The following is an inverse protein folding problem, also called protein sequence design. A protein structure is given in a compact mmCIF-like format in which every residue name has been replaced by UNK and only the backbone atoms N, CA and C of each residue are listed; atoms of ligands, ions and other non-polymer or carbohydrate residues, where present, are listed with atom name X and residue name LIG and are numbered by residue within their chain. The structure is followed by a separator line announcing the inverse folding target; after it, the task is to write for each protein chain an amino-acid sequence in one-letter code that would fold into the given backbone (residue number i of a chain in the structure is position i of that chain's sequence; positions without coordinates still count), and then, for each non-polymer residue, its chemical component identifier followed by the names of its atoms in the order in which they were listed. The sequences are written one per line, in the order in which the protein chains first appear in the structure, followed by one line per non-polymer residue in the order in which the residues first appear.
data_IF_315667024592
#
_entry.id   IF_315667024592
#
_cell.length_a   1.000
_cell.length_b   1.000
_cell.length_c   1.000
_cell.angle_alpha   90.00
_cell.angle_beta   90.00
_cell.angle_gamma   90.00
#
_symmetry.space_group_name_H-M   'P 1'
#
loop_
_entity.id
_entity.type
_entity.pdbx_description
1 polymer ?
#
# COMPACT_ATOMS: atom_id res chain seq x y z
N UNK A 1 63.20 -79.44 9.34
CA UNK A 1 62.08 -80.23 8.64
C UNK A 1 62.91 -80.26 6.96
N UNK A 2 62.36 -81.67 6.20
CA UNK A 2 63.11 -81.64 5.34
C UNK A 2 62.33 -81.57 3.89
N UNK A 3 62.79 -80.63 2.90
CA UNK A 3 62.13 -79.79 1.95
C UNK A 3 62.23 -81.04 0.84
N UNK A 4 60.62 -81.97 0.40
CA UNK A 4 61.28 -83.16 -0.43
C UNK A 4 61.07 -82.28 -1.90
N UNK A 5 61.93 -83.17 -2.76
CA UNK A 5 61.63 -82.94 -4.31
C UNK A 5 60.08 -82.41 -4.82
N UNK A 6 59.47 -83.40 -4.04
CA UNK A 6 57.98 -83.19 -4.74
C UNK A 6 56.83 -81.80 -4.33
N UNK A 7 57.41 -81.18 -2.72
CA UNK A 7 57.11 -79.87 -2.09
C UNK A 7 57.78 -79.11 -3.42
N UNK A 8 59.21 -79.24 -3.95
CA UNK A 8 59.49 -78.16 -4.61
C UNK A 8 58.79 -77.77 -6.41
N UNK A 9 58.53 -79.25 -6.78
CA UNK A 9 57.89 -79.68 -7.59
C UNK A 9 56.74 -78.74 -7.26
N UNK A 10 56.14 -79.44 -6.73
CA UNK A 10 54.38 -78.46 -6.07
C UNK A 10 54.23 -76.91 -6.01
N UNK A 11 55.58 -76.23 -5.58
CA UNK A 11 55.68 -75.09 -5.34
C UNK A 11 55.80 -74.41 -6.83
N UNK A 12 56.64 -75.12 -7.51
CA UNK A 12 56.85 -74.20 -9.13
C UNK A 12 55.34 -74.40 -9.81
N UNK A 13 54.78 -75.73 -9.84
CA UNK A 13 53.14 -75.89 -10.75
C UNK A 13 52.51 -74.97 -9.81
N UNK A 14 52.07 -74.80 -8.75
CA UNK A 14 51.37 -73.77 -7.93
C UNK A 14 51.77 -72.35 -8.26
N UNK A 15 52.85 -71.74 -8.38
CA UNK A 15 53.51 -70.30 -8.95
C UNK A 15 52.94 -70.44 -10.23
N UNK A 16 53.45 -71.64 -11.21
CA UNK A 16 53.21 -71.42 -12.42
C UNK A 16 51.52 -71.07 -13.08
N UNK A 17 50.84 -71.81 -12.45
CA UNK A 17 49.45 -71.65 -12.41
C UNK A 17 48.63 -70.35 -11.81
N UNK A 18 49.34 -69.81 -10.68
CA UNK A 18 49.18 -68.42 -10.59
C UNK A 18 49.44 -67.45 -11.41
N UNK A 19 50.93 -67.46 -11.85
CA UNK A 19 51.12 -66.70 -13.28
C UNK A 19 50.20 -66.80 -14.22
N UNK A 20 49.94 -68.05 -14.80
CA UNK A 20 48.71 -68.40 -15.77
C UNK A 20 47.71 -67.66 -15.95
N UNK A 21 47.09 -67.93 -14.68
CA UNK A 21 45.91 -66.76 -14.10
C UNK A 21 45.64 -65.51 -13.83
N UNK A 22 46.76 -65.09 -13.47
CA UNK A 22 47.37 -63.20 -13.49
C UNK A 22 47.29 -62.75 -15.19
N UNK A 23 47.96 -63.85 -16.12
CA UNK A 23 48.13 -63.61 -17.62
C UNK A 23 46.69 -63.66 -18.14
N UNK A 24 45.85 -64.67 -17.84
CA UNK A 24 44.47 -64.50 -18.41
C UNK A 24 43.38 -63.50 -18.15
N UNK A 25 43.77 -63.06 -16.80
CA UNK A 25 43.22 -61.62 -16.12
C UNK A 25 43.47 -60.43 -16.51
N UNK A 26 44.67 -60.31 -16.68
CA UNK A 26 45.02 -58.78 -17.70
C UNK A 26 44.85 -59.34 -19.20
N UNK A 27 44.90 -60.37 -19.95
CA UNK A 27 44.18 -60.60 -21.23
C UNK A 27 42.84 -59.91 -21.24
N UNK A 28 41.98 -60.37 -20.05
CA UNK A 28 40.36 -60.42 -20.08
C UNK A 28 40.21 -58.42 -20.13
N UNK A 29 40.80 -58.30 -18.91
CA UNK A 29 41.21 -56.63 -19.16
C UNK A 29 41.46 -55.81 -20.23
N UNK A 30 42.54 -56.35 -20.53
CA UNK A 30 43.28 -55.46 -21.76
C UNK A 30 41.97 -55.46 -22.80
N UNK A 31 41.21 -56.93 -22.89
CA UNK A 31 40.23 -56.78 -24.23
C UNK A 31 38.63 -56.53 -24.16
N UNK A 32 38.61 -55.86 -22.94
CA UNK A 32 37.21 -55.31 -22.43
C UNK A 32 37.62 -53.79 -22.24
N UNK A 33 38.69 -53.85 -21.78
CA UNK A 33 39.11 -51.92 -21.46
C UNK A 33 38.50 -52.06 -19.94
N UNK A 34 37.99 -52.76 -19.75
CA UNK A 34 37.04 -52.57 -17.97
C UNK A 34 38.68 -53.12 -16.58
N UNK A 35 38.72 -52.51 -15.82
CA UNK A 35 39.14 -53.24 -14.68
C UNK A 35 38.36 -54.35 -14.02
N UNK A 36 37.19 -53.65 -14.09
CA UNK A 36 36.19 -54.43 -13.00
C UNK A 36 35.01 -55.16 -14.15
N UNK A 37 35.20 -56.53 -14.43
CA UNK A 37 34.42 -57.87 -15.22
C UNK A 37 33.48 -57.84 -14.81
N UNK A 38 33.73 -58.83 -13.44
CA UNK A 38 32.76 -59.71 -12.56
C UNK A 38 32.95 -59.38 -11.57
N UNK A 39 31.83 -59.44 -10.16
CA UNK A 39 31.69 -58.97 -9.03
C UNK A 39 32.49 -59.50 -8.14
N UNK A 40 32.92 -60.67 -8.50
CA UNK A 40 34.62 -61.48 -7.57
C UNK A 40 35.47 -60.72 -7.80
N UNK A 41 36.40 -59.28 -8.85
CA UNK A 41 37.06 -59.37 -9.23
C UNK A 41 37.02 -57.78 -7.91
N UNK A 42 36.10 -57.42 -7.45
CA UNK A 42 36.24 -55.94 -6.82
C UNK A 42 34.67 -55.39 -6.28
N UNK A 43 34.36 -56.39 -4.85
CA UNK A 43 32.78 -56.41 -4.47
C UNK A 43 32.27 -55.04 -4.16
N UNK A 44 33.55 -54.08 -3.83
CA UNK A 44 33.10 -53.06 -3.63
C UNK A 44 33.50 -51.58 -4.87
N UNK A 45 33.80 -51.91 -5.58
CA UNK A 45 34.20 -51.07 -6.89
C UNK A 45 32.85 -51.29 -7.72
N UNK A 46 32.56 -52.91 -7.71
CA UNK A 46 31.47 -52.85 -8.64
C UNK A 46 30.01 -52.06 -8.04
N UNK A 47 29.64 -52.28 -6.90
CA UNK A 47 28.81 -51.34 -6.13
C UNK A 47 28.42 -50.25 -6.63
N UNK A 48 29.73 -49.39 -6.55
CA UNK A 48 29.89 -48.24 -7.09
C UNK A 48 29.66 -47.81 -8.68
N UNK A 49 29.89 -48.68 -9.88
CA UNK A 49 30.20 -48.86 -10.55
C UNK A 49 28.76 -48.85 -11.33
N UNK A 50 28.08 -49.64 -10.53
CA UNK A 50 26.48 -49.82 -10.81
C UNK A 50 25.69 -48.86 -10.22
N UNK A 51 26.11 -48.06 -9.15
CA UNK A 51 25.30 -46.98 -8.75
C UNK A 51 25.95 -45.48 -9.55
N UNK A 52 26.41 -45.42 -10.16
CA UNK A 52 27.15 -44.00 -11.43
C UNK A 52 25.92 -44.81 -12.75
N UNK A 53 26.43 -46.09 -12.74
CA UNK A 53 25.47 -46.26 -14.39
C UNK A 53 23.92 -46.11 -13.72
N UNK A 54 23.30 -46.57 -12.62
CA UNK A 54 22.34 -46.12 -12.49
C UNK A 54 21.55 -44.38 -12.38
N UNK A 55 22.49 -44.08 -11.72
CA UNK A 55 22.61 -42.33 -12.11
C UNK A 55 22.57 -41.56 -13.29
N UNK A 56 24.00 -42.54 -14.07
CA UNK A 56 23.81 -41.93 -15.34
C UNK A 56 22.68 -42.06 -16.26
N UNK A 57 22.08 -43.31 -16.40
CA UNK A 57 20.61 -44.31 -16.49
C UNK A 57 19.10 -43.05 -16.62
N UNK A 58 19.71 -42.60 -15.20
CA UNK A 58 18.81 -41.73 -14.71
C UNK A 58 18.71 -40.02 -15.71
N UNK A 59 19.83 -39.68 -14.95
CA UNK A 59 20.08 -38.15 -16.04
C UNK A 59 19.97 -38.50 -17.79
N UNK A 60 19.92 -39.72 -18.50
CA UNK A 60 19.26 -39.82 -19.53
C UNK A 60 18.10 -39.65 -19.58
N UNK A 61 17.69 -40.14 -18.82
CA UNK A 61 15.41 -40.00 -18.82
C UNK A 61 15.43 -39.02 -18.42
N UNK A 62 15.89 -38.01 -17.87
CA UNK A 62 15.73 -36.50 -17.40
C UNK A 62 15.88 -35.34 -18.82
N UNK A 63 17.22 -35.81 -19.25
CA UNK A 63 17.00 -35.34 -20.33
C UNK A 63 16.18 -35.35 -21.23
N UNK A 64 15.85 -36.49 -21.63
CA UNK A 64 14.83 -36.93 -22.39
C UNK A 64 13.28 -36.34 -22.22
N UNK A 65 13.31 -35.91 -20.72
CA UNK A 65 11.85 -35.70 -20.25
C UNK A 65 11.90 -34.31 -20.42
N UNK A 66 13.54 -33.41 -20.27
CA UNK A 66 13.27 -31.91 -20.78
C UNK A 66 13.06 -31.47 -21.84
N UNK A 67 13.76 -32.16 -22.95
CA UNK A 67 13.53 -32.12 -24.46
C UNK A 67 12.20 -32.23 -24.67
N UNK A 68 11.43 -33.21 -23.94
CA UNK A 68 9.82 -33.05 -24.17
C UNK A 68 9.55 -31.99 -23.74
N UNK A 69 9.42 -31.69 -22.28
CA UNK A 69 9.20 -30.79 -22.16
C UNK A 69 9.13 -28.94 -22.50
N UNK A 70 10.67 -29.33 -23.46
CA UNK A 70 10.55 -28.26 -24.16
C UNK A 70 9.68 -27.91 -25.57
N UNK A 71 9.83 -29.10 -26.10
CA UNK A 71 8.86 -29.28 -27.63
C UNK A 71 7.18 -29.22 -26.80
N UNK A 72 7.02 -29.44 -25.93
CA UNK A 72 5.79 -29.21 -25.15
C UNK A 72 5.59 -27.49 -25.54
N UNK A 73 6.32 -26.76 -24.29
CA UNK A 73 6.24 -25.29 -23.79
C UNK A 73 6.36 -24.72 -25.37
N UNK A 74 7.38 -24.79 -26.45
CA UNK A 74 7.58 -24.55 -27.50
C UNK A 74 6.16 -24.25 -28.44
N UNK A 75 5.63 -25.41 -28.55
CA UNK A 75 4.12 -25.17 -28.82
C UNK A 75 3.40 -24.27 -28.50
N UNK A 76 3.02 -24.57 -26.98
CA UNK A 76 2.35 -23.41 -26.38
C UNK A 76 2.65 -22.00 -26.48
N UNK A 77 3.99 -21.63 -27.07
CA UNK A 77 4.04 -20.18 -26.61
C UNK A 77 3.95 -19.79 -28.36
N UNK A 78 4.21 -20.44 -29.57
CA UNK A 78 3.62 -20.51 -30.67
C UNK A 78 1.96 -20.49 -30.44
N UNK A 79 1.50 -21.24 -29.90
CA UNK A 79 -0.03 -20.92 -30.30
C UNK A 79 -0.24 -19.96 -29.37
N UNK A 80 0.16 -19.34 -27.99
CA UNK A 80 -0.26 -18.06 -27.22
C UNK A 80 0.24 -17.34 -28.15
N UNK A 81 0.82 -16.54 -28.83
CA UNK A 81 1.86 -15.78 -29.72
C UNK A 81 0.57 -15.67 -30.67
N UNK A 82 0.04 -17.10 -31.49
CA UNK A 82 -0.99 -16.87 -32.31
C UNK A 82 -2.43 -16.40 -31.99
N UNK A 83 -2.59 -16.64 -30.61
CA UNK A 83 -3.89 -16.10 -29.94
C UNK A 83 -3.60 -14.82 -29.44
N UNK A 84 -2.30 -14.46 -29.51
CA UNK A 84 -2.07 -12.44 -29.16
C UNK A 84 -2.33 -11.83 -30.18
N UNK A 85 -1.96 -12.24 -31.33
CA UNK A 85 -1.67 -11.56 -32.81
C UNK A 85 -3.64 -11.76 -33.22
N UNK A 86 -3.93 -12.86 -33.22
CA UNK A 86 -5.84 -12.29 -33.65
C UNK A 86 -6.41 -12.07 -32.64
N UNK A 87 -6.17 -11.75 -31.37
CA UNK A 87 -6.97 -10.62 -30.26
C UNK A 87 -6.85 -9.11 -30.91
N UNK A 88 -5.52 -9.17 -30.51
CA UNK A 88 -4.83 -7.78 -31.13
C UNK A 88 -5.90 -7.15 -32.70
N UNK A 89 -5.67 -8.19 -33.91
CA UNK A 89 -6.64 -8.07 -35.00
C UNK A 89 -8.05 -7.75 -34.63
N UNK A 90 -8.49 -8.50 -34.03
CA UNK A 90 -10.02 -8.42 -33.44
C UNK A 90 -10.25 -6.96 -32.76
N UNK A 91 -9.48 -6.70 -32.02
CA UNK A 91 -9.59 -5.39 -31.30
C UNK A 91 -9.07 -4.55 -32.47
N UNK A 92 -8.76 -4.06 -32.88
CA UNK A 92 -8.34 -3.37 -34.26
C UNK A 92 -9.36 -3.33 -34.81
N UNK A 93 -10.63 -4.10 -35.30
CA UNK A 93 -11.42 -4.48 -36.01
C UNK A 93 -12.35 -4.08 -35.57
N UNK A 94 -12.83 -4.26 -34.03
CA UNK A 94 -13.25 -3.55 -33.24
C UNK A 94 -13.50 -2.32 -33.21
N UNK A 95 -12.66 -1.75 -32.55
CA UNK A 95 -12.35 -0.10 -32.84
C UNK A 95 -12.87 0.27 -33.90
N UNK A 96 -12.45 -0.02 -35.04
CA UNK A 96 -12.42 0.71 -36.34
C UNK A 96 -13.76 0.42 -36.66
N UNK A 97 -14.69 -0.74 -36.62
CA UNK A 97 -15.91 -0.75 -36.80
C UNK A 97 -16.74 -0.22 -35.82
N UNK A 98 -16.25 0.61 -34.39
CA UNK A 98 -17.16 0.96 -33.48
C UNK A 98 -17.23 2.88 -33.97
N UNK A 99 -16.22 3.07 -35.06
CA UNK A 99 -16.14 4.33 -35.66
C UNK A 99 -17.56 4.36 -36.55
N UNK A 100 -18.54 5.84 -36.03
CA UNK A 100 -19.53 6.13 -36.75
C UNK A 100 -19.61 6.36 -38.62
N UNK A 101 -18.69 6.64 -38.97
CA UNK A 101 -18.74 6.82 -40.57
C UNK A 101 -18.80 5.66 -41.57
N UNK A 102 -18.89 4.42 -41.07
CA UNK A 102 -18.92 3.09 -41.34
C UNK A 102 -20.57 2.87 -41.19
N UNK A 103 -20.99 1.90 -42.54
CA UNK A 103 -22.42 1.91 -42.90
C UNK A 103 -22.96 0.30 -42.34
N UNK A 104 -23.94 -0.08 -42.10
CA UNK A 104 -24.34 -1.34 -41.20
C UNK A 104 -23.32 -2.37 -42.23
N UNK A 105 -23.23 -2.73 -43.81
CA UNK A 105 -23.07 -3.62 -44.56
C UNK A 105 -21.37 -3.51 -44.01
N UNK A 106 -20.73 -2.53 -44.06
CA UNK A 106 -19.11 -2.64 -43.41
C UNK A 106 -19.18 -3.09 -42.38
N UNK A 107 -19.57 -2.71 -41.30
CA UNK A 107 -19.83 -3.32 -39.41
C UNK A 107 -20.06 -4.77 -39.78
N UNK A 108 -21.04 -5.24 -41.11
CA UNK A 108 -21.28 -6.82 -40.83
C UNK A 108 -20.07 -7.70 -41.74
N UNK A 109 -19.06 -6.37 -42.61
CA UNK A 109 -17.80 -7.79 -42.71
C UNK A 109 -16.55 -7.20 -41.49
N UNK A 110 -16.65 -6.03 -40.84
CA UNK A 110 -15.68 -6.52 -39.46
C UNK A 110 -16.37 -7.32 -38.64
N UNK A 111 -17.51 -8.04 -38.69
CA UNK A 111 -18.08 -8.91 -37.47
C UNK A 111 -17.71 -10.81 -38.05
N UNK A 112 -18.00 -10.32 -39.15
CA UNK A 112 -17.35 -11.83 -40.32
C UNK A 112 -15.92 -11.65 -40.00
N UNK A 113 -14.90 -10.85 -40.36
CA UNK A 113 -13.58 -11.10 -40.03
C UNK A 113 -13.26 -11.42 -38.18
N UNK A 114 -14.13 -11.02 -37.22
CA UNK A 114 -13.86 -11.34 -35.68
C UNK A 114 -14.29 -12.69 -35.53
N UNK A 115 -15.64 -13.14 -36.24
CA UNK A 115 -16.34 -14.61 -35.98
C UNK A 115 -15.07 -15.43 -36.90
N UNK A 116 -14.52 -14.96 -37.94
CA UNK A 116 -13.15 -15.85 -38.54
C UNK A 116 -12.09 -15.87 -37.35
N UNK A 117 -11.84 -15.17 -36.86
CA UNK A 117 -10.72 -14.99 -35.86
C UNK A 117 -10.99 -15.70 -34.83
N UNK A 118 -12.43 -16.39 -33.73
CA UNK A 118 -12.60 -16.85 -33.12
C UNK A 118 -12.54 -18.55 -33.35
N UNK A 119 -13.17 -18.41 -35.13
CA UNK A 119 -13.19 -19.97 -35.56
C UNK A 119 -11.76 -20.56 -35.31
N UNK A 120 -10.55 -19.16 -35.96
CA UNK A 120 -9.24 -19.62 -35.76
C UNK A 120 -8.68 -20.13 -34.13
N UNK A 121 -9.11 -19.49 -33.39
CA UNK A 121 -8.98 -19.64 -31.84
C UNK A 121 -9.27 -20.99 -31.42
N UNK A 122 -10.70 -21.61 -31.92
CA UNK A 122 -10.97 -22.94 -31.61
C UNK A 122 -10.13 -23.89 -32.23
N UNK A 123 -9.85 -23.65 -33.33
CA UNK A 123 -8.55 -24.50 -34.07
C UNK A 123 -7.37 -24.16 -33.27
N UNK A 124 -6.73 -23.48 -33.12
CA UNK A 124 -5.65 -23.51 -32.04
C UNK A 124 -5.59 -24.33 -30.81
N UNK A 125 -7.32 -23.90 -30.07
CA UNK A 125 -7.23 -24.61 -28.49
C UNK A 125 -7.71 -25.85 -29.19
N UNK A 126 -7.44 -26.66 -30.40
CA UNK A 126 -7.89 -27.62 -30.37
C UNK A 126 -6.62 -28.45 -31.63
N UNK A 127 -4.94 -27.69 -31.24
CA UNK A 127 -4.25 -27.96 -31.67
C UNK A 127 -3.39 -29.44 -30.94
N UNK A 128 -2.71 -29.93 -31.75
CA UNK A 128 -2.30 -31.35 -31.30
C UNK A 128 -0.62 -31.28 -31.24
N UNK A 129 -0.12 -32.33 -30.20
CA UNK A 129 1.65 -32.65 -30.35
C UNK A 129 1.87 -33.82 -29.95
N UNK A 130 1.96 -34.54 -31.55
CA UNK A 130 2.39 -35.84 -31.45
C UNK A 130 1.47 -36.42 -31.34
N UNK A 131 0.06 -36.49 -31.71
CA UNK A 131 -1.39 -36.72 -31.57
C UNK A 131 -2.14 -37.02 -30.49
N UNK A 132 -1.24 -35.78 -29.54
CA UNK A 132 -2.05 -35.37 -28.35
C UNK A 132 -2.71 -34.23 -28.28
N UNK A 133 -3.81 -33.60 -27.93
CA UNK A 133 -4.24 -32.49 -27.45
C UNK A 133 -4.13 -31.81 -26.84
N UNK A 134 -3.45 -30.34 -27.01
CA UNK A 134 -2.61 -29.92 -26.11
C UNK A 134 -3.02 -29.18 -24.83
N UNK A 135 -4.41 -28.79 -25.16
CA UNK A 135 -5.35 -28.41 -24.07
C UNK A 135 -6.48 -28.96 -23.17
N UNK A 136 -6.06 -30.01 -23.66
CA UNK A 136 -7.45 -31.18 -22.88
C UNK A 136 -6.77 -31.94 -21.55
N UNK A 137 -6.39 -31.27 -20.97
CA UNK A 137 -5.78 -32.20 -19.66
C UNK A 137 -5.03 -33.47 -19.76
N UNK A 138 -5.65 -34.11 -19.21
CA UNK A 138 -5.84 -35.88 -19.45
C UNK A 138 -6.14 -36.70 -19.93
N UNK A 139 -7.32 -35.85 -20.75
CA UNK A 139 -7.75 -36.35 -21.66
C UNK A 139 -7.64 -35.76 -23.73
N UNK A 140 -6.11 -36.55 -23.29
CA UNK A 140 -5.16 -36.11 -24.57
C UNK A 140 -5.83 -36.98 -25.93
N UNK A 141 -6.70 -37.67 -25.64
CA UNK A 141 -7.37 -38.24 -27.35
C UNK A 141 -8.67 -37.53 -27.55
N UNK A 142 -9.35 -36.73 -26.83
CA UNK A 142 -10.49 -35.67 -27.08
C UNK A 142 -9.97 -34.13 -27.48
N UNK A 143 -10.32 -33.68 -28.19
CA UNK A 143 -10.75 -32.51 -28.54
C UNK A 143 -10.86 -31.42 -27.69
N UNK A 144 -10.43 -30.31 -26.83
CA UNK A 144 -11.13 -29.81 -25.97
C UNK A 144 -11.44 -29.28 -25.95
N UNK A 145 -12.11 -28.31 -27.52
CA UNK A 145 -13.28 -27.41 -27.48
C UNK A 145 -14.15 -28.06 -28.44
N UNK A 146 -15.49 -28.03 -28.17
CA UNK A 146 -16.50 -28.43 -28.97
C UNK A 146 -17.39 -27.39 -29.60
N UNK A 147 -17.56 -26.99 -30.41
CA UNK A 147 -18.44 -25.70 -31.17
C UNK A 147 -19.82 -26.24 -31.35
N UNK A 148 -21.02 -25.62 -30.72
CA UNK A 148 -22.37 -26.22 -30.95
C UNK A 148 -23.44 -24.88 -31.23
N UNK A 149 -24.32 -24.89 -31.82
CA UNK A 149 -24.95 -23.84 -32.44
C UNK A 149 -25.24 -22.62 -31.23
N UNK A 150 -25.12 -22.55 -29.67
CA UNK A 150 -25.50 -21.39 -28.79
C UNK A 150 -24.10 -21.18 -28.30
N UNK A 151 -22.77 -22.15 -28.87
CA UNK A 151 -21.52 -21.66 -28.06
C UNK A 151 -20.18 -22.83 -28.08
N UNK A 152 -19.46 -22.43 -27.17
CA UNK A 152 -18.24 -23.15 -26.73
C UNK A 152 -18.55 -24.12 -26.04
N UNK A 153 -18.04 -25.21 -25.63
CA UNK A 153 -17.96 -26.12 -24.78
C UNK A 153 -16.70 -26.98 -24.85
N UNK A 154 -16.05 -26.51 -23.42
CA UNK A 154 -14.82 -26.99 -22.67
C UNK A 154 -15.22 -28.21 -22.72
N UNK A 155 -14.27 -29.78 -23.27
CA UNK A 155 -14.64 -31.17 -22.83
C UNK A 155 -13.64 -31.80 -21.68
N UNK A 156 -12.14 -31.24 -22.11
CA UNK A 156 -11.26 -31.16 -21.52
C UNK A 156 -10.90 -31.41 -19.75
N UNK A 157 -10.24 -31.96 -19.24
CA UNK A 157 -10.18 -32.12 -17.58
C UNK A 157 -9.18 -31.00 -17.36
N UNK A 158 -8.89 -30.85 -16.14
CA UNK A 158 -8.35 -30.13 -15.48
C UNK A 158 -6.62 -30.62 -15.15
N UNK A 159 -6.35 -31.93 -15.61
CA UNK A 159 -5.37 -32.37 -14.95
C UNK A 159 -3.93 -31.98 -15.74
N UNK A 160 -2.68 -31.93 -14.72
CA UNK A 160 -1.54 -31.65 -15.14
C UNK A 160 -0.21 -32.73 -15.41
N UNK A 161 -0.18 -32.63 -16.41
CA UNK A 161 0.88 -33.83 -17.15
C UNK A 161 2.43 -33.40 -16.50
N UNK A 162 3.19 -34.21 -15.89
CA UNK A 162 4.00 -33.85 -15.01
C UNK A 162 5.32 -34.57 -15.66
N UNK A 163 6.27 -34.08 -16.06
CA UNK A 163 7.88 -34.84 -16.14
C UNK A 163 8.82 -35.04 -14.99
N UNK A 164 9.33 -35.94 -14.82
CA UNK A 164 10.42 -35.39 -13.72
C UNK A 164 11.93 -34.90 -14.61
N UNK A 165 12.35 -34.43 -14.10
CA UNK A 165 13.41 -33.36 -14.40
C UNK A 165 14.89 -33.48 -13.89
N UNK A 166 14.72 -34.14 -11.95
CA UNK A 166 15.41 -34.03 -11.25
C UNK A 166 15.07 -35.40 -10.48
N UNK A 167 15.79 -36.25 -9.62
CA UNK A 167 15.68 -36.78 -8.46
C UNK A 167 14.39 -36.03 -7.48
N UNK A 168 14.12 -34.72 -7.90
CA UNK A 168 13.43 -34.14 -6.71
C UNK A 168 12.84 -33.31 -7.18
N UNK A 169 12.71 -32.95 -8.67
CA UNK A 169 12.39 -31.96 -9.25
C UNK A 169 11.32 -32.76 -10.61
N UNK A 170 9.69 -32.06 -10.64
CA UNK A 170 9.17 -32.23 -11.83
C UNK A 170 8.47 -30.89 -11.93
N UNK A 171 8.25 -31.09 -13.36
CA UNK A 171 7.85 -29.53 -14.20
C UNK A 171 6.42 -30.39 -14.75
N UNK A 172 5.53 -29.84 -14.95
CA UNK A 172 4.12 -29.55 -15.29
C UNK A 172 4.48 -29.31 -16.77
N UNK A 173 4.19 -29.78 -17.79
CA UNK A 173 4.46 -29.15 -19.22
C UNK A 173 3.04 -28.84 -20.17
N UNK A 174 1.64 -29.32 -19.69
CA UNK A 174 0.51 -28.90 -20.23
C UNK A 174 -0.38 -27.72 -19.78
N UNK A 175 -0.76 -27.01 -20.58
CA UNK A 175 -1.46 -25.94 -19.94
C UNK A 175 -3.23 -26.34 -20.30
N UNK A 176 -3.98 -25.76 -18.93
CA UNK A 176 -5.64 -25.94 -18.92
C UNK A 176 -6.14 -24.91 -20.08
N UNK A 177 -6.92 -25.54 -20.90
CA UNK A 177 -7.92 -24.70 -21.57
C UNK A 177 -8.88 -23.73 -21.48
N UNK A 178 -9.39 -24.17 -20.17
CA UNK A 178 -10.33 -23.65 -19.02
C UNK A 178 -9.61 -22.50 -18.98
N UNK A 179 -8.43 -22.34 -18.15
CA UNK A 179 -7.84 -21.65 -17.62
C UNK A 179 -7.55 -20.44 -18.64
N UNK A 180 -7.04 -21.00 -19.61
CA UNK A 180 -6.30 -20.27 -20.77
C UNK A 180 -7.70 -19.20 -21.87
N UNK A 181 -8.60 -19.94 -21.74
CA UNK A 181 -10.34 -19.61 -22.77
C UNK A 181 -11.10 -19.46 -22.32
N UNK A 182 -11.63 -19.71 -21.29
CA UNK A 182 -12.48 -19.43 -20.31
C UNK A 182 -12.56 -18.83 -19.06
N UNK A 183 -11.38 -18.40 -18.65
CA UNK A 183 -11.33 -17.77 -17.73
C UNK A 183 -11.64 -16.20 -17.86
N UNK A 184 -12.91 -15.96 -17.23
CA UNK A 184 -13.79 -14.96 -17.16
C UNK A 184 -12.84 -13.35 -16.74
N UNK A 185 -12.82 -12.50 -18.57
CA UNK A 185 -12.09 -11.67 -18.76
C UNK A 185 -12.88 -10.74 -17.69
N UNK A 186 -12.40 -10.01 -16.45
CA UNK A 186 -12.96 -8.61 -15.66
C UNK A 186 -15.00 -8.86 -15.98
N UNK A 187 -15.75 -8.25 -15.01
CA UNK A 187 -17.01 -7.86 -15.37
C UNK A 187 -16.70 -6.55 -16.07
N UNK A 188 -16.99 -5.68 -17.22
CA UNK A 188 -16.55 -4.53 -17.21
C UNK A 188 -17.55 -3.75 -16.31
N UNK A 189 -16.14 -2.81 -15.55
CA UNK A 189 -16.29 -2.07 -14.60
C UNK A 189 -16.32 -2.28 -13.31
N UNK A 190 -15.88 -3.79 -13.03
CA UNK A 190 -15.50 -3.91 -11.68
C UNK A 190 -14.11 -3.49 -11.04
N UNK A 191 -13.23 -2.47 -11.96
CA UNK A 191 -12.39 -1.42 -11.22
C UNK A 191 -12.44 -0.23 -11.15
N UNK A 192 -14.04 0.23 -12.05
CA UNK A 192 -14.44 1.76 -11.80
C UNK A 192 -14.77 1.93 -10.53
N UNK A 193 -14.53 2.76 -10.06
CA UNK A 193 -14.89 3.44 -8.92
C UNK A 193 -16.16 4.26 -9.14
N UNK A 194 -17.13 4.06 -8.53
CA UNK A 194 -18.53 4.88 -8.81
C UNK A 194 -19.15 5.55 -7.30
N UNK A 195 -17.60 5.53 -6.57
CA UNK A 195 -18.39 6.35 -5.46
C UNK A 195 -18.92 7.71 -5.56
N UNK A 196 -20.24 7.53 -4.88
CA UNK A 196 -21.05 8.46 -4.95
C UNK A 196 -21.09 9.95 -3.72
N UNK A 197 -20.52 11.24 -4.39
CA UNK A 197 -20.37 12.31 -3.20
C UNK A 197 -20.97 12.39 -2.17
N UNK A 198 -20.72 12.69 -1.03
CA UNK A 198 -21.27 12.94 0.42
C UNK A 198 -22.01 13.98 0.56
N UNK A 199 -23.06 14.07 0.64
CA UNK A 199 -23.83 15.43 1.29
C UNK A 199 -24.57 15.65 2.71
N UNK A 200 -25.12 16.42 3.22
CA UNK A 200 -25.75 16.51 4.23
C UNK A 200 -26.66 15.29 4.87
N UNK A 201 -27.47 14.83 3.73
CA UNK A 201 -28.23 13.49 3.75
C UNK A 201 -27.77 12.54 3.55
N UNK A 202 -26.64 12.44 3.36
CA UNK A 202 -25.93 10.89 3.42
C UNK A 202 -26.58 10.43 4.62
N UNK A 203 -26.86 8.86 4.52
CA UNK A 203 -26.90 8.09 5.89
C UNK A 203 -25.44 7.67 6.42
N UNK A 204 -25.87 7.34 7.79
CA UNK A 204 -24.22 6.58 7.97
C UNK A 204 -23.95 5.21 8.34
N UNK A 205 -25.19 4.59 7.86
CA UNK A 205 -25.58 3.45 7.62
C UNK A 205 -24.88 2.79 5.96
N UNK A 206 -25.10 4.01 4.77
CA UNK A 206 -24.62 3.99 3.58
C UNK A 206 -23.30 3.97 3.47
N UNK A 207 -21.96 4.43 4.39
CA UNK A 207 -20.94 4.67 4.69
C UNK A 207 -20.01 3.27 4.66
N UNK A 208 -19.44 3.10 4.09
CA UNK A 208 -18.56 1.95 4.17
C UNK A 208 -18.59 1.08 3.04
N UNK A 209 -19.15 1.51 1.91
CA UNK A 209 -20.09 0.38 0.85
C UNK A 209 -21.39 0.00 1.08
N UNK A 210 -21.62 0.50 2.45
CA UNK A 210 -23.10 0.35 3.14
C UNK A 210 -23.14 -0.51 4.42
N UNK A 211 -21.40 -1.20 4.73
CA UNK A 211 -21.12 -1.61 5.61
C UNK A 211 -21.65 -0.39 6.92
N UNK A 212 -21.60 0.93 6.95
CA UNK A 212 -21.88 1.69 8.06
C UNK A 212 -21.01 1.80 9.38
N UNK A 213 -21.08 2.89 9.99
CA UNK A 213 -20.31 3.01 11.32
C UNK A 213 -20.50 2.58 12.20
N UNK A 214 -19.69 2.04 13.15
CA UNK A 214 -19.86 1.63 14.08
C UNK A 214 -19.97 2.68 15.49
N UNK A 215 -21.00 3.11 15.77
CA UNK A 215 -21.43 4.24 16.66
C UNK A 215 -21.53 3.87 18.70
N UNK A 216 -21.19 2.70 18.55
CA UNK A 216 -21.10 1.72 20.17
C UNK A 216 -19.90 1.29 20.96
N UNK A 217 -19.24 2.29 21.54
CA UNK A 217 -19.52 3.71 21.81
C UNK A 217 -19.20 4.60 20.62
N UNK A 218 -20.06 5.54 21.02
CA UNK A 218 -19.84 6.78 19.54
C UNK A 218 -19.05 7.72 20.28
N UNK A 219 -18.19 7.75 21.09
CA UNK A 219 -17.36 8.79 21.80
C UNK A 219 -16.08 9.16 21.56
N UNK A 220 -15.71 10.34 20.92
CA UNK A 220 -14.60 10.64 20.48
C UNK A 220 -14.11 11.75 21.23
N UNK A 221 -13.03 12.05 21.36
CA UNK A 221 -11.98 13.08 21.73
C UNK A 221 -10.97 14.32 20.97
N UNK A 222 -11.35 14.98 20.87
CA UNK A 222 -10.78 16.10 20.13
C UNK A 222 -10.16 17.17 21.18
N UNK A 223 -8.63 16.96 21.02
CA UNK A 223 -8.21 17.92 21.51
C UNK A 223 -6.99 19.02 20.79
N UNK A 224 -7.07 19.85 21.27
CA UNK A 224 -6.20 21.17 20.84
C UNK A 224 -4.68 20.71 21.78
N UNK A 225 -3.77 20.69 21.26
CA UNK A 225 -2.58 20.49 22.26
C UNK A 225 -1.54 21.75 22.52
N UNK A 226 -2.69 22.85 21.45
CA UNK A 226 -1.87 24.45 22.07
C UNK A 226 -2.48 24.54 23.51
N UNK A 227 -3.87 24.83 23.50
CA UNK A 227 -4.74 24.86 24.55
C UNK A 227 -5.13 24.33 25.35
N UNK A 228 -4.53 23.40 25.35
CA UNK A 228 -4.96 22.01 26.38
C UNK A 228 -6.04 21.64 26.79
N UNK A 229 -7.04 21.89 25.83
CA UNK A 229 -8.36 21.87 25.91
C UNK A 229 -8.76 20.42 25.32
N UNK A 230 -9.60 19.62 26.19
CA UNK A 230 -10.28 19.08 25.53
C UNK A 230 -11.88 18.90 25.30
N UNK A 231 -12.40 18.24 24.08
CA UNK A 231 -13.54 17.73 23.71
C UNK A 231 -14.29 16.60 23.77
N UNK A 232 -15.03 16.25 24.96
CA UNK A 232 -15.66 15.21 24.21
C UNK A 232 -16.73 15.47 23.22
N UNK A 233 -16.82 14.54 22.11
CA UNK A 233 -17.71 14.57 21.73
C UNK A 233 -18.72 13.17 21.31
N UNK A 234 -19.94 13.47 21.63
CA UNK A 234 -21.27 12.20 21.60
C UNK A 234 -21.50 12.12 20.58
N UNK A 235 -21.52 11.09 19.64
CA UNK A 235 -21.47 10.33 18.09
C UNK A 235 -22.85 9.45 18.09
N UNK A 236 -23.26 9.29 19.53
CA UNK A 236 -23.91 7.63 19.66
C UNK A 236 -25.44 8.05 19.09
N UNK A 237 -26.12 9.25 18.35
CA UNK A 237 -27.55 9.42 18.24
C UNK A 237 -27.43 9.62 16.74
N UNK A 238 -26.71 10.36 16.10
CA UNK A 238 -26.38 11.05 14.37
C UNK A 238 -26.71 9.98 13.66
N UNK A 239 -27.78 10.18 12.91
CA UNK A 239 -27.86 9.38 11.18
C UNK A 239 -27.37 9.69 10.02
N UNK A 240 -27.09 10.61 9.91
CA UNK A 240 -26.71 11.93 9.24
C UNK A 240 -25.29 12.34 9.00
N UNK A 241 -24.29 12.45 7.99
CA UNK A 241 -23.27 13.11 7.95
C UNK A 241 -23.57 14.96 8.44
N UNK A 242 -24.86 15.62 8.25
CA UNK A 242 -24.80 16.57 8.52
C UNK A 242 -25.06 16.79 9.70
N UNK A 243 -25.41 15.64 10.76
CA UNK A 243 -26.13 15.86 12.13
C UNK A 243 -24.67 15.70 13.00
N UNK A 244 -23.84 14.96 12.30
CA UNK A 244 -22.55 14.40 13.05
C UNK A 244 -21.50 15.83 13.27
N UNK A 245 -21.85 16.69 11.83
CA UNK A 245 -20.45 17.78 11.54
C UNK A 245 -21.47 18.80 12.15
N UNK A 246 -22.41 18.87 12.86
CA UNK A 246 -23.06 19.80 13.70
C UNK A 246 -23.00 19.56 14.57
N UNK A 247 -22.99 18.27 15.43
CA UNK A 247 -22.60 18.10 16.50
C UNK A 247 -21.45 17.94 16.86
N UNK A 248 -20.56 17.23 16.35
CA UNK A 248 -18.90 18.33 16.05
C UNK A 248 -19.03 19.35 16.75
N UNK A 249 -18.92 20.37 15.43
CA UNK A 249 -18.98 21.89 15.88
C UNK A 249 -19.50 22.38 17.13
N UNK A 250 -20.61 21.99 17.51
CA UNK A 250 -21.20 22.72 18.60
C UNK A 250 -20.72 21.68 20.17
N UNK A 251 -20.00 20.38 20.02
CA UNK A 251 -19.55 19.95 21.09
C UNK A 251 -17.95 20.64 21.26
N UNK A 252 -17.25 21.36 19.98
CA UNK A 252 -15.93 21.57 20.24
C UNK A 252 -16.15 23.39 20.92
N UNK A 253 -17.26 24.37 20.43
CA UNK A 253 -17.48 25.35 20.45
C UNK A 253 -18.20 25.61 22.57
N UNK A 254 -18.07 24.24 22.55
CA UNK A 254 -18.93 23.86 24.07
C UNK A 254 -17.68 23.92 25.01
N UNK A 255 -16.88 23.28 24.58
CA UNK A 255 -15.60 22.74 25.36
C UNK A 255 -14.75 23.84 25.19
N UNK A 256 -14.96 25.14 24.29
CA UNK A 256 -13.92 26.16 23.98
C UNK A 256 -13.11 26.21 22.83
N UNK A 257 -12.71 24.69 22.27
CA UNK A 257 -12.64 25.05 20.58
C UNK A 257 -13.14 25.80 19.88
N UNK A 258 -12.82 26.94 19.71
CA UNK A 258 -13.40 27.82 18.61
C UNK A 258 -12.51 28.42 17.58
N UNK A 259 -11.28 27.76 17.36
CA UNK A 259 -10.61 27.48 16.09
C UNK A 259 -10.57 26.61 15.58
N UNK A 260 -11.37 25.43 15.42
CA UNK A 260 -11.53 24.35 14.80
C UNK A 260 -12.90 24.51 14.47
N UNK A 261 -13.21 23.99 12.81
CA UNK A 261 -14.77 23.98 12.29
C UNK A 261 -14.38 22.85 11.44
N UNK A 262 -15.68 21.93 11.24
CA UNK A 262 -15.93 21.01 10.66
C UNK A 262 -16.58 21.01 9.50
N UNK A 263 -16.48 20.44 7.94
CA UNK A 263 -17.23 20.43 6.84
C UNK A 263 -16.80 19.25 6.12
N UNK A 264 -17.56 19.41 5.19
CA UNK A 264 -17.58 18.74 3.79
C UNK A 264 -16.52 19.00 3.23
N UNK A 265 -15.34 17.98 2.95
CA UNK A 265 -14.42 18.38 1.97
C UNK A 265 -14.74 18.47 0.40
N UNK A 266 -14.02 19.82 0.20
CA UNK A 266 -13.56 19.72 -1.59
C UNK A 266 -13.94 18.58 -2.45
N UNK A 267 -13.52 17.33 -1.78
CA UNK A 267 -13.61 16.12 -2.63
C UNK A 267 -14.50 15.50 -2.16
N UNK A 268 -15.74 16.19 -2.13
CA UNK A 268 -17.38 15.73 -1.71
C UNK A 268 -16.99 14.05 -1.34
N UNK A 269 -15.84 13.41 -0.59
CA UNK A 269 -15.75 12.27 -0.13
C UNK A 269 -15.19 11.96 1.53
N UNK A 270 -14.98 13.12 2.18
CA UNK A 270 -14.15 13.01 2.99
C UNK A 270 -14.70 14.26 3.85
N UNK A 271 -14.48 14.35 4.99
CA UNK A 271 -14.93 15.56 6.16
C UNK A 271 -13.04 16.02 6.28
N UNK A 272 -13.51 17.03 6.11
CA UNK A 272 -12.46 18.82 6.47
C UNK A 272 -12.15 19.53 7.96
N UNK A 273 -11.49 19.39 8.66
CA UNK A 273 -10.75 19.76 9.56
C UNK A 273 -10.58 21.24 9.19
N UNK A 274 -11.06 22.08 9.50
CA UNK A 274 -10.55 23.53 9.26
C UNK A 274 -10.22 24.68 10.05
N UNK A 275 -9.22 25.14 10.66
CA UNK A 275 -8.88 25.28 11.97
C UNK A 275 -9.08 26.99 11.16
N UNK A 276 -9.88 27.84 11.99
CA UNK A 276 -10.26 29.31 11.45
C UNK A 276 -9.50 30.38 12.77
N UNK A 277 -8.25 29.73 13.43
CA UNK A 277 -7.74 30.76 14.21
C UNK A 277 -6.08 30.21 14.17
N UNK A 278 -5.64 30.53 13.51
CA UNK A 278 -4.02 30.37 13.96
C UNK A 278 -3.17 31.14 14.91
N UNK A 279 -2.37 30.80 15.90
CA UNK A 279 -1.65 31.41 16.73
C UNK A 279 -1.65 31.72 18.13
N UNK A 280 -2.73 31.33 18.56
CA UNK A 280 -3.06 31.91 19.90
C UNK A 280 -2.52 30.73 21.46
N UNK A 281 -1.83 31.10 22.47
CA UNK A 281 -1.12 30.41 23.36
C UNK A 281 -2.17 30.68 24.63
N UNK A 282 -1.89 29.67 25.56
CA UNK A 282 -2.38 30.01 27.10
C UNK A 282 -1.23 29.84 28.03
N UNK A 283 -1.53 29.91 29.30
CA UNK A 283 -0.49 29.89 30.40
C UNK A 283 0.64 28.14 29.98
N UNK A 284 -0.93 27.19 29.58
CA UNK A 284 -0.14 25.87 29.36
C UNK A 284 0.50 25.59 28.26
N UNK A 285 0.07 26.63 27.18
CA UNK A 285 1.15 25.99 26.00
C UNK A 285 2.61 26.11 26.26
N UNK A 286 3.22 24.32 25.62
CA UNK A 286 4.53 24.63 25.77
C UNK A 286 5.74 25.20 25.31
N UNK A 287 6.61 25.54 25.61
CA UNK A 287 7.81 26.55 24.96
C UNK A 287 7.96 25.78 23.62
N UNK A 288 8.39 24.17 23.64
CA UNK A 288 8.42 23.28 22.24
C UNK A 288 7.47 23.72 21.48
N UNK A 289 6.49 24.18 21.37
CA UNK A 289 5.34 24.29 20.42
C UNK A 289 5.81 25.58 19.98
N UNK A 290 6.30 26.88 20.14
CA UNK A 290 6.52 28.00 19.95
C UNK A 290 6.88 28.14 19.03
N UNK A 291 6.68 29.34 17.95
CA UNK A 291 7.60 29.57 16.44
C UNK A 291 7.99 28.41 15.43
N UNK A 292 6.50 28.58 15.63
CA UNK A 292 6.17 27.28 14.30
C UNK A 292 6.54 26.33 14.83
N UNK A 293 6.81 25.02 16.29
CA UNK A 293 7.50 24.65 16.59
C UNK A 293 8.54 24.26 16.73
N UNK A 294 9.91 25.45 16.19
CA UNK A 294 11.31 25.20 16.40
C UNK A 294 11.35 25.39 18.23
N UNK A 295 10.61 25.73 18.98
CA UNK A 295 10.73 26.05 20.12
C UNK A 295 11.20 26.96 21.12
N UNK A 296 12.22 27.28 21.82
CA UNK A 296 12.61 28.50 22.41
C UNK A 296 13.99 27.42 23.13
N UNK A 297 16.04 27.50 22.72
CA UNK A 297 16.55 27.59 22.88
C UNK A 297 16.49 28.12 24.79
N UNK A 298 17.06 27.01 25.47
CA UNK A 298 16.89 27.24 27.24
C UNK A 298 18.22 26.84 27.55
N UNK A 299 19.20 26.69 26.71
CA UNK A 299 20.36 25.88 27.32
C UNK A 299 21.14 26.81 27.88
N UNK A 300 21.17 28.31 27.77
CA UNK A 300 21.42 29.27 28.86
C UNK A 300 20.64 30.04 29.77
N UNK A 301 19.11 29.98 29.23
CA UNK A 301 18.12 30.33 30.12
C UNK A 301 18.23 31.43 30.35
N UNK A 302 19.49 32.33 30.25
CA UNK A 302 19.27 33.62 30.84
C UNK A 302 18.77 34.86 29.93
N UNK A 303 18.13 36.00 30.26
CA UNK A 303 17.56 37.23 29.61
C UNK A 303 17.84 38.69 30.32
N UNK A 304 18.70 39.22 29.79
CA UNK A 304 19.07 40.72 30.40
C UNK A 304 18.34 41.71 30.62
N UNK A 305 17.95 42.30 31.92
CA UNK A 305 16.71 43.54 31.62
C UNK A 305 17.45 44.23 32.37
N UNK A 306 17.83 45.79 31.27
CA UNK A 306 18.70 46.53 31.66
C UNK A 306 18.01 47.97 31.94
N UNK A 307 18.25 48.15 33.38
CA UNK A 307 17.69 49.91 33.22
C UNK A 307 17.95 51.04 32.89
N UNK A 308 17.62 52.32 32.96
CA UNK A 308 18.56 53.33 32.62
C UNK A 308 19.80 53.81 32.89
N UNK A 309 20.26 53.64 33.96
CA UNK A 309 21.40 53.72 34.77
C UNK A 309 22.47 52.58 34.75
N UNK A 310 22.28 51.63 33.26
CA UNK A 310 23.03 50.38 32.94
C UNK A 310 23.19 49.56 33.70
N UNK A 311 22.33 49.52 34.68
CA UNK A 311 21.98 47.89 36.00
C UNK A 311 21.44 47.08 35.28
N UNK A 312 21.86 45.97 34.97
CA UNK A 312 21.55 44.46 34.62
C UNK A 312 21.12 43.21 35.73
N UNK A 313 20.01 43.22 35.55
CA UNK A 313 18.92 42.09 35.91
C UNK A 313 18.75 40.55 35.00
N UNK A 314 19.88 40.01 35.53
CA UNK A 314 19.47 38.62 35.02
C UNK A 314 18.33 37.76 35.53
N UNK A 315 17.32 37.17 34.43
CA UNK A 315 16.10 36.63 34.72
C UNK A 315 16.95 35.21 34.24
N UNK A 316 16.37 34.32 35.16
CA UNK A 316 16.62 32.68 34.61
C UNK A 316 15.25 32.35 34.24
N UNK A 317 15.29 31.50 33.05
CA UNK A 317 14.02 31.07 32.27
C UNK A 317 14.54 29.53 32.15
N UNK A 318 15.89 28.85 32.58
CA UNK A 318 16.32 27.54 32.30
C UNK A 318 15.55 26.51 32.62
N UNK A 319 14.77 26.39 33.91
CA UNK A 319 13.20 25.93 34.22
C UNK A 319 12.55 25.72 33.28
N UNK A 320 11.52 26.69 32.91
CA UNK A 320 10.53 27.19 32.27
C UNK A 320 10.11 25.66 31.31
N UNK A 321 8.70 25.10 31.11
CA UNK A 321 8.59 24.43 29.96
C UNK A 321 7.19 24.81 29.14
N UNK A 322 6.47 26.04 30.13
CA UNK A 322 5.41 26.44 29.48
C UNK A 322 5.35 28.02 29.39
N UNK A 323 4.75 28.28 28.63
CA UNK A 323 4.32 30.02 28.67
C UNK A 323 4.18 30.59 29.94
N UNK A 324 3.02 30.18 30.93
CA UNK A 324 3.03 30.40 32.43
C UNK A 324 4.44 30.16 33.01
N UNK A 325 5.22 29.14 33.12
CA UNK A 325 6.64 29.49 33.54
C UNK A 325 7.22 30.55 33.04
N UNK A 326 7.30 30.84 32.06
CA UNK A 326 8.13 31.70 31.43
C UNK A 326 7.50 33.04 32.69
N UNK A 327 6.37 33.51 32.44
CA UNK A 327 5.85 34.76 32.97
C UNK A 327 5.86 34.44 34.57
N UNK A 328 6.01 33.39 35.42
CA UNK A 328 5.99 33.35 37.17
C UNK A 328 7.30 33.35 36.85
N UNK A 329 8.27 33.04 36.58
CA UNK A 329 9.79 33.53 36.80
C UNK A 329 10.16 34.73 36.17
N UNK A 330 9.65 35.49 35.50
CA UNK A 330 10.16 36.87 35.01
C UNK A 330 9.67 37.84 36.19
N UNK A 331 8.41 37.34 36.44
CA UNK A 331 7.42 38.15 37.31
C UNK A 331 8.06 38.00 38.67
N UNK A 332 8.28 36.62 39.13
CA UNK A 332 9.20 36.80 40.40
C UNK A 332 10.34 36.96 40.67
N UNK A 333 10.93 36.76 39.87
CA UNK A 333 12.91 37.42 39.68
C UNK A 333 12.59 39.29 39.85
N UNK A 334 11.71 39.65 38.99
CA UNK A 334 11.83 41.45 38.87
C UNK A 334 11.50 41.81 40.13
N UNK A 335 10.29 41.05 40.90
CA UNK A 335 9.85 41.65 42.18
C UNK A 335 10.74 41.16 43.11
N UNK A 336 11.89 40.20 42.90
CA UNK A 336 12.79 39.81 44.11
C UNK A 336 13.96 40.92 43.72
N UNK A 337 14.41 41.10 42.77
CA UNK A 337 15.09 42.53 42.38
C UNK A 337 14.33 43.94 42.62
N UNK A 338 13.62 43.77 43.57
CA UNK A 338 12.67 45.33 43.55
C UNK A 338 11.90 45.92 42.44
N UNK A 339 12.04 45.52 41.60
CA UNK A 339 11.39 45.92 40.43
C UNK A 339 9.54 45.05 40.80
N UNK A 340 8.84 46.07 41.14
CA UNK A 340 7.38 45.71 41.41
C UNK A 340 5.85 45.61 40.74
N UNK A 341 6.36 46.88 39.98
CA UNK A 341 5.14 47.07 39.00
C UNK A 341 5.21 46.97 37.80
N UNK A 342 6.40 46.14 37.35
CA UNK A 342 6.83 45.63 35.54
C UNK A 342 6.49 44.03 35.92
N UNK A 343 4.88 43.83 35.50
CA UNK A 343 4.81 42.64 35.42
C UNK A 343 4.16 42.05 33.37
N UNK A 344 5.07 40.46 33.89
CA UNK A 344 4.88 39.94 31.92
C UNK A 344 3.47 39.14 32.27
N UNK A 345 2.56 39.07 31.32
CA UNK A 345 1.29 38.46 31.07
C UNK A 345 1.04 38.05 29.48
N UNK A 346 0.04 37.30 29.22
CA UNK A 346 -0.38 37.02 27.87
C UNK A 346 -1.20 38.37 27.64
N UNK A 347 -0.47 38.55 25.96
CA UNK A 347 -1.30 39.75 25.67
C UNK A 347 -2.63 39.72 25.52
N UNK A 348 -3.61 40.99 24.84
CA UNK A 348 -4.89 40.63 24.82
C UNK A 348 -5.20 40.24 23.55
N UNK A 349 -4.44 39.84 22.28
CA UNK A 349 -4.59 39.15 20.91
C UNK A 349 -4.23 37.84 21.39
N UNK A 350 -3.88 37.25 22.30
CA UNK A 350 -3.23 35.82 22.66
C UNK A 350 -2.38 35.67 22.14
N UNK A 351 -1.67 36.47 21.52
CA UNK A 351 -0.12 36.11 20.29
C UNK A 351 1.00 35.77 20.69
N UNK A 352 1.81 36.53 21.72
CA UNK A 352 2.64 35.93 22.91
C UNK A 352 2.57 37.36 23.76
N UNK A 353 3.60 37.63 24.54
CA UNK A 353 3.43 37.98 25.83
C UNK A 353 3.80 39.63 25.93
N UNK A 354 2.96 40.21 26.54
CA UNK A 354 3.01 41.39 27.13
C UNK A 354 3.28 42.12 28.47
N UNK A 355 4.46 43.46 28.27
CA UNK A 355 4.81 43.06 29.49
C UNK A 355 4.43 44.94 29.49
N UNK A 356 4.17 44.98 31.12
CA UNK A 356 3.33 46.40 31.16
C UNK A 356 3.82 46.93 32.78
N UNK A 357 4.42 48.03 32.56
CA UNK A 357 5.26 49.21 33.44
C UNK A 357 4.11 49.94 34.18
N UNK A 358 3.67 49.86 35.09
CA UNK A 358 2.19 50.15 35.77
C UNK A 358 2.65 51.48 36.85
N UNK A 359 4.55 51.65 36.64
CA UNK A 359 4.75 52.77 37.38
C UNK A 359 4.39 54.54 36.35
N UNK A 360 3.79 55.25 37.50
CA UNK A 360 2.93 56.48 36.95
C UNK A 360 3.81 57.46 35.83
N UNK A 361 5.59 56.56 35.92
CA UNK A 361 6.41 57.26 34.96
C UNK A 361 7.37 55.59 34.51
N UNK A 362 7.14 55.48 33.43
CA UNK A 362 7.86 54.61 33.12
C UNK A 362 9.38 54.01 33.18
N UNK A 363 10.13 53.29 33.79
CA UNK A 363 11.40 52.88 34.16
C UNK A 363 12.17 53.11 33.30
N UNK A 364 11.68 52.60 31.53
CA UNK A 364 12.02 52.78 30.49
C UNK A 364 13.57 51.52 30.29
N UNK A 365 13.05 50.47 30.77
CA UNK A 365 13.86 48.81 31.18
C UNK A 365 13.81 48.23 29.59
N UNK A 366 15.31 48.03 28.82
CA UNK A 366 15.36 47.22 28.00
C UNK A 366 15.67 45.63 28.35
N UNK A 367 14.47 44.79 27.70
CA UNK A 367 15.47 43.51 27.33
C UNK A 367 16.10 42.80 26.28
N UNK A 368 17.17 42.72 26.61
CA UNK A 368 17.86 42.08 25.52
C UNK A 368 18.66 40.85 25.57
N UNK A 369 19.39 40.21 24.92
CA UNK A 369 19.90 38.73 24.80
C UNK A 369 21.08 38.85 25.76
N UNK A 370 21.57 38.20 26.44
CA UNK A 370 23.07 37.89 26.54
C UNK A 370 24.36 37.92 25.90
N UNK A 371 25.06 38.17 25.70
CA UNK A 371 26.15 37.82 24.86
C UNK A 371 26.85 37.21 23.87
N UNK A 372 26.48 35.63 24.42
CA UNK A 372 26.71 34.22 24.33
C UNK A 372 26.09 33.37 22.90
N UNK A 373 24.94 34.42 22.18
CA UNK A 373 24.55 34.07 21.08
C UNK A 373 23.08 32.89 21.31
N UNK A 374 22.40 33.12 22.10
CA UNK A 374 21.24 32.53 22.43
C UNK A 374 20.40 33.36 22.27
N UNK A 375 19.32 33.66 21.36
CA UNK A 375 18.52 34.95 20.62
C UNK A 375 17.42 34.10 21.53
N UNK A 376 17.10 34.22 22.80
CA UNK A 376 16.22 33.50 24.07
C UNK A 376 15.29 34.98 23.87
N UNK A 377 15.25 36.08 24.05
CA UNK A 377 14.81 36.96 24.21
C UNK A 377 13.97 37.51 22.83
N UNK A 378 14.45 36.85 21.64
CA UNK A 378 13.86 37.13 20.15
C UNK A 378 13.01 35.93 19.95
N UNK A 379 13.33 34.59 20.73
CA UNK A 379 12.96 33.79 20.39
C UNK A 379 11.16 33.64 21.45
N UNK A 380 11.46 34.37 22.23
CA UNK A 380 10.30 34.83 23.06
C UNK A 380 9.59 36.26 22.83
N UNK A 381 10.09 36.66 21.62
CA UNK A 381 9.58 37.87 21.01
C UNK A 381 9.33 38.89 22.08
N UNK A 382 10.54 38.60 23.04
CA UNK A 382 9.95 40.18 24.12
C UNK A 382 11.41 41.02 23.87
N UNK A 383 12.46 41.47 22.87
CA UNK A 383 13.12 41.88 23.02
C UNK A 383 12.55 43.56 22.82
N UNK A 384 13.12 44.32 23.26
CA UNK A 384 12.63 45.82 23.37
C UNK A 384 12.69 46.53 24.47
N UNK A 385 12.41 48.02 24.45
CA UNK A 385 12.42 48.79 25.78
C UNK A 385 10.95 48.51 25.87
N UNK A 386 11.06 48.21 26.98
CA UNK A 386 9.72 48.57 28.28
C UNK A 386 9.43 50.00 28.47
N UNK A 387 8.81 50.50 27.76
CA UNK A 387 7.92 52.44 28.03
C UNK A 387 6.75 51.68 29.01
N UNK A 388 5.49 52.23 28.79
CA UNK A 388 4.52 51.92 29.74
C UNK A 388 4.12 50.32 29.34
N UNK A 389 3.96 49.69 27.97
CA UNK A 389 3.99 48.55 27.81
C UNK A 389 4.37 48.19 26.76
N UNK A 390 5.28 46.71 26.79
CA UNK A 390 6.11 46.76 25.34
C UNK A 390 5.12 44.69 25.09
N UNK A 391 4.31 45.02 24.02
CA UNK A 391 3.90 44.03 23.44
C UNK A 391 4.97 43.28 22.44
N UNK A 392 4.82 41.81 22.83
CA UNK A 392 5.66 41.16 22.05
C UNK A 392 5.07 40.55 21.01
N UNK A 393 6.50 39.89 20.08
CA UNK A 393 5.89 39.54 18.84
C UNK A 393 5.04 38.41 19.02
N UNK A 394 4.50 37.97 17.64
CA UNK A 394 3.56 36.83 17.90
C UNK A 394 4.32 35.75 17.64
N UNK A 395 4.28 34.62 18.76
CA UNK A 395 5.04 33.51 18.87
C UNK A 395 4.66 32.21 18.20
N UNK A 396 3.47 32.14 17.40
CA UNK A 396 3.44 31.61 15.83
C UNK A 396 3.14 29.96 16.80
N UNK A 397 2.51 29.60 17.63
CA UNK A 397 2.57 28.16 18.30
C UNK A 397 1.94 27.40 17.08
N UNK A 398 2.62 26.14 17.19
CA UNK A 398 2.37 24.95 15.74
C UNK A 398 0.86 24.21 16.32
N UNK A 399 0.58 24.44 15.47
CA UNK A 399 -1.34 24.24 15.46
C UNK A 399 -1.22 22.63 15.46
N UNK A 400 -1.59 21.70 16.58
CA UNK A 400 -1.41 20.39 16.28
C UNK A 400 -2.74 20.57 17.57
N UNK A 401 -3.89 19.33 16.22
CA UNK A 401 -4.90 18.88 16.55
C UNK A 401 -4.46 17.46 16.95
N UNK A 402 -5.61 16.44 17.90
CA UNK A 402 -5.37 15.31 17.99
C UNK A 402 -6.95 14.93 18.18
N UNK A 403 -7.29 13.75 17.11
CA UNK A 403 -8.81 13.18 17.56
C UNK A 403 -8.75 11.55 17.97
N UNK A 404 -8.90 11.73 18.82
CA UNK A 404 -8.47 9.36 19.76
C UNK A 404 -10.10 9.63 20.04
N UNK A 405 -10.22 7.68 19.52
CA UNK A 405 -11.44 7.38 19.89
C UNK A 405 -11.76 6.87 21.81
N UNK A 406 -12.53 7.09 22.22
CA UNK A 406 -13.06 7.29 23.82
C UNK A 406 -13.68 5.64 24.02
N UNK A 407 -13.23 4.59 23.55
CA UNK A 407 -14.35 3.53 22.61
C UNK A 407 -14.98 3.11 21.50
N UNK A 408 -14.88 1.80 20.56
CA UNK A 408 -15.16 1.58 19.69
C UNK A 408 -14.37 2.20 18.26
N UNK A 409 -15.21 2.35 17.06
CA UNK A 409 -14.29 2.77 16.25
C UNK A 409 -14.88 3.67 15.15
N UNK A 410 -15.44 4.81 15.87
CA UNK A 410 -16.26 6.11 15.21
C UNK A 410 -15.50 6.99 14.45
N UNK A 411 -14.31 7.32 15.19
CA UNK A 411 -14.28 7.99 14.41
C UNK A 411 -12.90 7.60 13.08
N UNK A 412 -12.46 6.25 13.19
CA UNK A 412 -11.87 5.71 12.19
C UNK A 412 -12.70 5.54 10.96
N UNK A 413 -13.90 5.10 11.53
CA UNK A 413 -15.17 4.51 10.28
C UNK A 413 -15.26 5.86 9.41
N UNK A 414 -14.95 7.22 10.52
CA UNK A 414 -15.61 8.69 10.04
C UNK A 414 -14.37 8.78 9.14
N UNK A 415 -13.27 8.24 8.82
CA UNK A 415 -11.51 8.02 8.30
C UNK A 415 -11.07 9.79 9.08
N UNK A 416 -11.03 10.25 10.34
CA UNK A 416 -10.86 10.99 10.94
C UNK A 416 -9.69 10.94 11.94
N UNK A 417 -9.87 10.18 12.48
CA UNK A 417 -8.26 9.24 13.20
C UNK A 417 -7.84 9.55 13.14
N UNK A 418 -6.89 10.66 14.23
CA UNK A 418 -5.10 10.65 14.18
C UNK A 418 -4.76 12.32 14.63
N UNK A 419 -3.66 12.70 14.38
CA UNK A 419 -2.96 14.12 15.12
C UNK A 419 -2.97 14.74 13.39
N UNK A 420 -3.07 15.70 13.45
CA UNK A 420 -2.91 16.91 12.63
C UNK A 420 -2.68 18.05 12.50
N UNK A 421 -1.98 19.12 11.40
CA UNK A 421 -1.51 20.45 11.42
C UNK A 421 -2.09 21.15 10.45
N UNK A 422 -2.94 21.83 10.86
CA UNK A 422 -3.82 22.73 9.72
C UNK A 422 -4.24 21.94 9.26
N UNK A 423 -5.05 22.37 7.90
CA UNK A 423 -6.50 22.04 7.14
C UNK A 423 -6.37 20.13 7.27
N UNK A 424 -7.31 19.60 7.98
CA UNK A 424 -7.39 18.42 7.34
C UNK A 424 -8.22 17.71 6.70
N UNK A 425 -8.03 16.67 6.15
CA UNK A 425 -9.08 15.74 4.82
C UNK A 425 -9.08 14.56 5.24
N UNK A 426 -10.10 14.15 5.68
CA UNK A 426 -9.94 12.38 6.45
C UNK A 426 -9.73 11.62 5.23
N UNK A 427 -10.24 10.22 5.31
CA UNK A 427 -10.19 9.34 4.44
C UNK A 427 -11.30 9.39 3.48
N UNK A 428 -11.26 8.66 2.56
CA UNK A 428 -12.26 8.20 1.34
C UNK A 428 -13.89 7.66 2.81
N UNK A 429 -15.11 8.15 2.59
CA UNK A 429 -16.00 7.12 3.19
C UNK A 429 -16.78 6.40 2.45
N UNK A 430 -16.28 6.18 1.23
CA UNK A 430 -17.10 5.05 0.07
C UNK A 430 -18.31 4.74 -0.08
N UNK A 431 -19.28 5.54 -0.28
CA UNK A 431 -20.48 5.91 0.05
C UNK A 431 -21.27 5.04 -0.99
N UNK A 432 -22.16 3.67 -0.24
CA UNK A 432 -22.68 2.83 -1.08
C UNK A 432 -23.24 3.46 -2.28
N UNK A 433 -23.34 2.84 -3.81
CA UNK A 433 -24.51 3.13 -4.61
C UNK A 433 -25.56 2.90 -4.56
N UNK A 434 -26.50 3.51 -4.41
CA UNK A 434 -27.73 3.08 -4.16
C UNK A 434 -28.60 2.96 -5.42
N UNK A 435 -29.76 2.52 -5.49
CA UNK A 435 -31.13 2.93 -6.45
C UNK A 435 -31.58 4.04 -7.15
N UNK A 436 -31.31 5.01 -6.08
CA UNK A 436 -32.02 6.53 -5.87
C UNK A 436 -30.95 7.24 -6.33
N UNK A 437 -29.32 6.87 -6.23
CA UNK A 437 -27.93 7.81 -6.24
C UNK A 437 -28.50 8.44 -7.88
N UNK A 438 -28.13 9.26 -7.66
CA UNK A 438 -28.10 10.26 -8.75
C UNK A 438 -26.91 10.04 -9.76
N UNK A 439 -27.35 9.77 -11.09
CA UNK A 439 -26.23 10.18 -11.79
C UNK A 439 -24.94 10.83 -12.22
N UNK A 440 -25.13 12.15 -11.63
CA UNK A 440 -24.29 13.72 -10.90
C UNK A 440 -23.64 13.21 -9.63
N UNK A 441 -24.18 12.55 -8.83
CA UNK A 441 -23.44 12.48 -7.84
C UNK A 441 -22.48 11.28 -7.51
N UNK A 442 -22.23 10.37 -8.99
CA UNK A 442 -21.61 9.41 -8.90
C UNK A 442 -20.00 10.29 -9.08
N UNK A 443 -18.69 9.34 -9.49
CA UNK A 443 -17.39 10.30 -9.42
C UNK A 443 -17.39 11.68 -8.37
N UNK A 444 -17.65 10.85 -7.56
CA UNK A 444 -17.12 12.45 -6.45
C UNK A 444 -17.92 13.27 -6.60
N UNK A 445 -19.28 13.28 -7.09
CA UNK A 445 -20.01 14.74 -7.37
C UNK A 445 -19.63 15.36 -8.79
N UNK A 446 -18.32 14.36 -9.60
CA UNK A 446 -18.18 15.26 -10.71
C UNK A 446 -19.19 14.51 -12.10
N UNK A 447 -20.50 13.60 -11.27
CA UNK A 447 -21.14 12.99 -12.73
C UNK A 447 -20.58 12.10 -13.19
N UNK A 448 -21.34 11.14 -14.22
CA UNK A 448 -20.44 11.14 -14.82
C UNK A 448 -20.89 11.18 -16.65
N UNK A 449 -20.47 11.60 -17.83
CA UNK A 449 -21.02 12.37 -19.14
C UNK A 449 -21.74 11.12 -19.41
N UNK A 450 -23.00 11.43 -19.62
CA UNK A 450 -24.33 11.19 -20.36
C UNK A 450 -24.15 10.77 -21.57
N UNK A 451 -24.63 9.67 -22.37
CA UNK A 451 -25.23 9.72 -23.31
C UNK A 451 -25.37 8.10 -23.63
N UNK A 452 -25.56 7.46 -25.29
CA UNK A 452 -26.19 6.52 -25.54
C UNK A 452 -24.60 5.17 -25.17
N UNK A 453 -25.69 4.38 -23.97
CA UNK A 453 -24.63 2.98 -24.12
C UNK A 453 -25.47 2.25 -25.05
N UNK A 454 -24.73 1.86 -25.89
CA UNK A 454 -24.96 0.66 -26.99
C UNK A 454 -24.28 -0.75 -26.47
N UNK A 455 -25.58 -1.28 -25.93
CA UNK A 455 -25.37 -2.77 -25.62
C UNK A 455 -25.74 -4.01 -27.24
N UNK A 456 -25.01 -4.71 -27.41
CA UNK A 456 -24.91 -5.68 -28.71
C UNK A 456 -24.75 -7.10 -27.99
N UNK A 457 -25.87 -7.57 -28.16
CA UNK A 457 -25.95 -8.97 -28.40
C UNK A 457 -26.36 -9.71 -29.15
N UNK A 458 -25.36 -10.28 -29.98
CA UNK A 458 -25.32 -11.15 -31.20
C UNK A 458 -25.37 -10.07 -32.17
N UNK A 459 -26.79 -10.33 -32.85
CA UNK A 459 -27.46 -9.26 -33.87
C UNK A 459 -28.09 -8.44 -33.66
N UNK A 460 -28.48 -7.99 -32.11
CA UNK A 460 -29.47 -7.13 -31.44
C UNK A 460 -28.96 -6.26 -31.05
N UNK A 461 -29.12 -5.20 -30.82
CA UNK A 461 -28.43 -3.98 -30.75
C UNK A 461 -30.21 -3.33 -29.71
N UNK A 462 -29.43 -2.99 -28.31
CA UNK A 462 -30.10 -2.36 -27.40
C UNK A 462 -29.16 -0.50 -27.38
N UNK A 463 -29.89 0.57 -27.53
CA UNK A 463 -29.45 1.38 -26.82
C UNK A 463 -29.74 1.73 -25.78
N UNK A 464 -29.46 2.23 -24.46
CA UNK A 464 -29.45 3.07 -23.34
C UNK A 464 -28.92 4.04 -23.37
N UNK A 465 -30.15 4.77 -23.59
CA UNK A 465 -29.78 6.61 -24.10
C UNK A 465 -29.76 7.32 -22.13
N UNK A 466 -28.82 7.61 -21.71
CA UNK A 466 -28.38 7.86 -20.67
C UNK A 466 -28.59 9.24 -20.55
N UNK A 467 -29.19 10.33 -21.41
CA UNK A 467 -29.55 11.75 -21.93
C UNK A 467 -31.35 11.80 -21.55
N UNK A 468 -31.90 10.78 -22.18
CA UNK A 468 -33.31 10.89 -21.97
C UNK A 468 -33.61 8.26 -21.01
N UNK A 469 -33.82 9.06 -19.96
CA UNK A 469 -34.21 7.76 -19.21
C UNK A 469 -35.23 6.98 -18.69
N UNK A 470 -36.15 7.45 -20.25
CA UNK A 470 -37.50 6.97 -20.32
C UNK A 470 -37.90 5.64 -21.28
#
# INVERSE_FOLDING_TARGET
MRVTNSMIAGRVTYNAQNSLTRFLSMQTQMSTGKRINKPSDDPLGITRDLDYRNELANNKQYQGNINQANSWYFKNDEIINSLNEIVSEAKADAVSGADDSFNADGRKAFAAGIRAGIDKILQLGNSQLEGRYTFSGFRTNEAAFQRYANGVTFQGDNGVINYQIDSSAEVGVNMNGADLFLKQILTLGEGFDLDTAINGSTQLSDLHNGDGINQIPGLIQIRDLNLGINATIDLNAETTIDEVITQINNDLAINGINNLTVRIADDNNSLLFEPTQNGLITGTTPLNNINNGAGVDLTSGLINVTDNAGTDINVDLSSAVTVDDVITQFNSQLSSAGIFNVTMSINAAGTGFEINDTNGIPLNLSIKDLENNVNLAEQLGIVGNIGPTLTGSDLAPRVDFAIEELGGTTAEDLGILGEFQGNFIGENLDVQLLTTSNLSDLNNGLGITTGEIVMWQGGTKATLDLDDPS
#
